data_IF_255556160958
#
_entry.id   IF_255556160958
#
_cell.length_a   1.000
_cell.length_b   1.000
_cell.length_c   1.000
_cell.angle_alpha   90.00
_cell.angle_beta   90.00
_cell.angle_gamma   90.00
#
_symmetry.space_group_name_H-M   'P 1'
#
loop_
_entity.id
_entity.type
_entity.pdbx_description
1 polymer ?
#
# COMPACT_ATOMS: atom_id res chain seq x y z
N UNK A 1 11.69 16.55 -2.27
CA UNK A 1 12.68 15.66 -1.58
C UNK A 1 12.64 15.34 0.23
N UNK A 2 12.46 14.81 0.89
CA UNK A 2 11.71 14.56 2.44
C UNK A 2 12.87 15.21 3.31
N UNK A 3 14.07 15.20 2.83
CA UNK A 3 15.04 15.23 4.08
C UNK A 3 15.03 17.10 4.09
N UNK A 4 14.02 17.84 2.94
CA UNK A 4 13.99 19.26 2.74
C UNK A 4 13.59 19.41 3.61
N UNK A 5 12.22 18.85 4.42
CA UNK A 5 11.03 19.36 5.21
C UNK A 5 10.93 18.55 6.18
N UNK A 6 11.17 17.68 6.56
CA UNK A 6 11.39 16.77 7.65
C UNK A 6 12.70 16.55 7.74
N UNK A 7 13.16 16.54 9.46
CA UNK A 7 14.46 16.16 10.19
C UNK A 7 14.82 14.71 9.56
N UNK A 8 15.99 14.35 9.44
CA UNK A 8 16.27 12.52 9.26
C UNK A 8 16.17 11.58 10.06
N UNK A 9 16.05 12.47 11.31
CA UNK A 9 15.61 10.80 12.15
C UNK A 9 14.06 10.74 12.49
N UNK A 10 13.39 11.50 11.71
CA UNK A 10 12.08 11.22 11.17
C UNK A 10 12.00 10.52 10.49
N UNK A 11 12.89 9.88 9.91
CA UNK A 11 13.08 9.41 8.23
C UNK A 11 13.53 8.10 8.63
N UNK A 12 12.76 6.49 8.72
CA UNK A 12 13.39 5.33 8.41
C UNK A 12 14.04 5.05 7.50
N UNK A 13 15.41 4.09 7.63
CA UNK A 13 16.52 3.96 6.44
C UNK A 13 15.70 3.00 6.02
N UNK A 14 15.89 2.97 4.08
CA UNK A 14 15.58 1.75 3.59
C UNK A 14 15.79 0.66 3.37
N UNK A 15 17.63 0.86 2.99
CA UNK A 15 18.57 -0.47 2.77
C UNK A 15 19.70 -0.11 2.54
N UNK A 16 20.86 -1.04 2.98
CA UNK A 16 22.02 -0.48 2.45
C UNK A 16 22.50 -0.89 0.71
N UNK A 17 21.81 0.10 0.04
CA UNK A 17 22.84 0.04 -1.15
C UNK A 17 24.04 -0.05 -1.95
N UNK A 18 24.45 -1.43 -1.71
CA UNK A 18 25.67 -1.64 -2.13
C UNK A 18 26.33 -1.99 -3.74
N UNK A 19 25.35 -2.01 -4.32
CA UNK A 19 25.62 -1.46 -6.23
C UNK A 19 25.75 -0.55 -6.91
N UNK A 20 24.37 0.39 -6.25
CA UNK A 20 24.52 1.72 -7.14
C UNK A 20 24.91 2.87 -6.48
N UNK A 21 23.88 3.01 -5.19
CA UNK A 21 24.79 4.18 -4.23
C UNK A 21 25.72 4.37 -3.34
N UNK A 22 26.26 2.88 -3.13
CA UNK A 22 27.28 2.53 -2.33
C UNK A 22 26.79 2.91 -0.59
N UNK A 23 25.57 3.15 -0.36
CA UNK A 23 25.30 4.14 0.86
C UNK A 23 24.17 3.46 1.77
N UNK A 24 23.60 3.67 2.56
CA UNK A 24 22.26 3.63 3.57
C UNK A 24 21.03 4.86 3.23
N UNK A 25 21.00 3.78 2.44
CA UNK A 25 19.19 5.12 2.00
C UNK A 25 18.65 5.17 2.84
N UNK A 26 18.60 6.78 2.84
CA UNK A 26 17.20 7.34 4.06
C UNK A 26 17.15 8.82 3.42
N UNK A 27 15.86 8.26 3.11
CA UNK A 27 15.09 9.83 2.82
C UNK A 27 15.36 9.97 0.89
N UNK A 28 15.86 9.31 0.46
CA UNK A 28 15.91 8.80 -0.99
C UNK A 28 14.88 7.72 -1.61
N UNK A 29 14.20 7.56 -2.99
CA UNK A 29 13.57 6.60 -3.38
C UNK A 29 14.47 5.44 -3.64
N UNK A 30 14.20 4.36 -3.20
CA UNK A 30 14.97 2.96 -3.66
C UNK A 30 14.98 2.42 -4.61
N UNK A 31 14.07 2.27 -5.55
CA UNK A 31 13.79 2.47 -7.11
C UNK A 31 15.02 3.16 -7.82
N UNK A 32 15.58 2.03 -8.51
CA UNK A 32 16.78 2.68 -9.03
C UNK A 32 16.19 3.66 -10.26
N UNK A 33 15.00 3.26 -10.82
CA UNK A 33 14.72 4.02 -11.77
C UNK A 33 14.02 5.28 -11.71
N UNK A 34 13.15 5.17 -10.63
CA UNK A 34 12.48 6.67 -10.24
C UNK A 34 14.18 7.53 -9.92
N UNK A 35 15.10 6.81 -9.05
CA UNK A 35 16.12 8.01 -8.57
C UNK A 35 16.93 8.55 -10.14
N UNK A 36 17.04 7.41 -11.34
CA UNK A 36 17.50 8.18 -12.17
C UNK A 36 17.02 9.17 -12.75
N UNK A 37 15.51 9.00 -12.69
CA UNK A 37 14.45 10.16 -12.69
C UNK A 37 14.15 11.76 -11.77
N UNK A 38 15.17 11.37 -11.32
CA UNK A 38 15.37 13.06 -10.39
C UNK A 38 14.61 12.86 -8.35
N UNK A 39 14.32 11.04 -8.21
CA UNK A 39 13.63 10.62 -7.26
C UNK A 39 12.49 10.52 -7.18
N UNK A 40 11.40 10.92 -8.06
CA UNK A 40 10.07 10.86 -7.75
C UNK A 40 9.59 10.62 -9.24
N UNK A 41 8.53 9.33 -9.33
CA UNK A 41 8.55 8.63 -10.50
C UNK A 41 6.88 8.31 -10.53
N UNK A 42 6.11 7.85 -11.38
CA UNK A 42 5.03 7.25 -11.41
C UNK A 42 4.64 6.21 -10.32
N UNK A 43 5.85 5.45 -10.21
CA UNK A 43 5.72 4.16 -9.74
C UNK A 43 6.59 3.92 -8.48
N UNK A 44 7.17 5.24 -8.26
CA UNK A 44 8.27 5.13 -6.46
C UNK A 44 8.44 6.61 -6.35
N UNK A 45 8.92 6.87 -4.78
CA UNK A 45 9.30 8.03 -4.66
C UNK A 45 8.68 9.22 -3.86
N UNK A 46 7.51 8.73 -3.45
CA UNK A 46 6.50 9.02 -2.63
C UNK A 46 7.00 8.73 -0.99
N UNK A 47 6.95 9.65 -0.01
CA UNK A 47 7.06 9.32 1.37
C UNK A 47 6.32 10.03 2.18
N UNK A 48 5.80 9.01 2.89
CA UNK A 48 4.25 9.74 3.89
C UNK A 48 4.22 8.68 4.99
N UNK A 49 3.68 8.63 6.12
CA UNK A 49 3.05 8.34 7.03
C UNK A 49 1.55 7.11 6.98
N UNK A 50 1.26 6.60 7.85
CA UNK A 50 -0.01 6.45 7.83
C UNK A 50 -1.28 6.90 8.35
N UNK A 51 -0.62 8.05 9.00
CA UNK A 51 -2.20 8.97 9.19
C UNK A 51 -2.59 9.86 7.77
N UNK A 52 -1.33 10.18 7.13
CA UNK A 52 -1.56 11.13 6.00
C UNK A 52 -2.11 10.47 4.92
N UNK A 53 -1.70 8.66 4.92
CA UNK A 53 -2.19 7.71 4.10
C UNK A 53 -3.76 7.40 4.50
N UNK A 54 -3.67 7.62 6.16
CA UNK A 54 -5.55 7.59 6.15
C UNK A 54 -6.40 8.34 5.56
N UNK A 55 -5.93 9.80 5.39
CA UNK A 55 -6.84 10.40 4.93
C UNK A 55 -6.83 10.47 3.70
N UNK A 56 -5.96 10.07 2.51
CA UNK A 56 -6.11 10.02 1.32
C UNK A 56 -7.27 8.38 0.72
N UNK A 57 -7.09 7.34 1.59
CA UNK A 57 -7.55 5.93 1.43
C UNK A 57 -9.03 6.27 2.47
N UNK A 58 -9.75 6.90 3.33
CA UNK A 58 -10.40 7.38 3.69
C UNK A 58 -11.18 8.13 2.61
N UNK A 59 -10.43 8.89 1.53
CA UNK A 59 -11.47 9.74 0.87
C UNK A 59 -11.83 8.88 -0.59
N UNK A 60 -10.76 7.66 -0.53
CA UNK A 60 -11.36 6.69 -1.76
C UNK A 60 -12.57 6.05 -1.38
N UNK A 61 -12.36 5.32 0.08
CA UNK A 61 -13.57 4.36 0.54
C UNK A 61 -14.85 5.39 0.61
N UNK A 62 -14.82 6.88 1.33
CA UNK A 62 -15.93 8.01 1.07
C UNK A 62 -16.14 8.32 -0.38
N UNK A 63 -15.55 7.62 -1.66
CA UNK A 63 -15.82 8.08 -2.73
C UNK A 63 -15.90 9.58 -3.85
N UNK A 64 -14.71 9.86 -2.94
CA UNK A 64 -14.09 11.68 -3.48
C UNK A 64 -13.91 12.27 -2.75
N UNK A 65 -14.20 12.25 -1.37
CA UNK A 65 -14.81 13.42 -0.22
C UNK A 65 -13.60 13.11 0.93
N UNK A 66 -13.67 13.88 1.50
CA UNK A 66 -13.03 14.14 3.16
C UNK A 66 -13.16 15.07 3.60
N UNK A 67 -12.69 15.39 4.94
CA UNK A 67 -12.79 16.94 5.67
C UNK A 67 -13.51 17.44 5.15
N UNK A 68 -15.08 17.53 4.53
CA UNK A 68 -16.17 18.04 3.80
C UNK A 68 -15.81 18.89 2.14
N UNK A 69 -14.60 18.32 1.86
CA UNK A 69 -13.99 18.60 0.62
C UNK A 69 -14.29 17.66 -0.31
N UNK A 70 -14.66 17.78 -1.71
CA UNK A 70 -14.42 16.97 -3.01
C UNK A 70 -13.62 16.76 -3.56
N UNK A 71 -12.44 16.34 -4.09
CA UNK A 71 -11.35 15.90 -4.65
C UNK A 71 -11.84 15.17 -5.83
N UNK A 72 -12.59 14.25 -6.09
CA UNK A 72 -12.58 13.39 -7.31
C UNK A 72 -14.38 12.98 -7.26
N UNK A 73 -14.84 13.19 -8.47
CA UNK A 73 -16.23 12.62 -8.81
C UNK A 73 -16.67 11.24 -8.43
N UNK A 74 -17.54 10.68 -7.90
CA UNK A 74 -17.78 9.48 -7.38
C UNK A 74 -18.04 8.54 -8.31
N UNK A 75 -18.12 8.63 -10.02
CA UNK A 75 -18.33 8.12 -11.05
C UNK A 75 -16.55 7.66 -11.46
N UNK A 76 -15.90 8.59 -10.88
CA UNK A 76 -13.90 8.68 -11.78
C UNK A 76 -14.00 7.23 -10.66
N UNK A 77 -13.87 7.21 -9.34
CA UNK A 77 -13.32 6.27 -8.23
C UNK A 77 -14.19 5.22 -8.24
N UNK A 78 -15.24 5.14 -8.52
CA UNK A 78 -15.76 3.71 -8.80
C UNK A 78 -15.53 2.96 -9.99
N UNK A 79 -15.16 3.97 -11.30
CA UNK A 79 -14.62 3.29 -12.90
C UNK A 79 -13.36 2.73 -12.06
N UNK A 80 -12.31 3.01 -11.55
CA UNK A 80 -11.04 2.90 -10.96
C UNK A 80 -11.05 1.53 -10.06
N UNK A 81 -12.12 1.34 -9.39
CA UNK A 81 -12.29 0.68 -8.23
C UNK A 81 -13.22 -0.30 -8.33
N UNK A 82 -13.94 -0.50 -9.90
CA UNK A 82 -14.53 -1.61 -9.93
C UNK A 82 -14.46 -2.25 -11.55
N UNK A 83 -13.88 -1.33 -12.91
CA UNK A 83 -13.05 -1.99 -13.81
C UNK A 83 -12.01 -2.87 -13.14
N UNK A 84 -12.64 -4.50 -13.45
CA UNK A 84 -11.46 -5.06 -13.46
C UNK A 84 -10.64 -5.87 -14.81
N UNK A 85 -9.65 -6.26 -14.96
CA UNK A 85 -8.58 -6.58 -15.67
C UNK A 85 -9.05 -8.00 -15.60
N UNK A 86 -9.29 -8.96 -17.31
CA UNK A 86 -9.69 -9.68 -17.87
C UNK A 86 -9.00 -10.77 -17.75
N UNK A 87 -7.58 -10.54 -17.36
CA UNK A 87 -6.08 -11.54 -17.49
C UNK A 87 -5.64 -11.57 -15.73
N UNK A 88 -6.12 -10.74 -14.96
CA UNK A 88 -5.68 -10.68 -13.55
C UNK A 88 -6.73 -10.23 -12.83
N UNK A 89 -6.53 -10.29 -11.31
CA UNK A 89 -7.08 -9.74 -10.08
C UNK A 89 -6.80 -7.94 -10.22
N UNK A 90 -6.19 -7.62 -11.28
CA UNK A 90 -6.28 -5.82 -11.26
C UNK A 90 -7.51 -5.23 -11.12
N UNK A 91 -7.75 -4.17 -10.51
CA UNK A 91 -8.07 -2.70 -11.12
C UNK A 91 -7.54 -2.08 -11.66
N UNK A 92 -7.77 -1.13 -12.25
CA UNK A 92 -7.01 0.48 -12.34
C UNK A 92 -6.22 0.80 -11.45
N UNK A 93 -5.26 0.83 -11.90
CA UNK A 93 -3.92 1.39 -10.67
C UNK A 93 -3.88 0.67 -9.23
N UNK A 94 -4.40 -0.69 -8.98
CA UNK A 94 -5.24 -1.12 -8.40
C UNK A 94 -4.47 -2.60 -8.26
N UNK A 95 -4.35 -4.12 -6.67
CA UNK A 95 -4.69 -5.37 -6.56
C UNK A 95 -5.82 -5.34 -6.42
N UNK A 96 -6.18 -6.69 -6.60
CA UNK A 96 -7.64 -7.05 -5.84
C UNK A 96 -8.27 -8.12 -5.52
N UNK A 97 -8.76 -8.67 -4.89
CA UNK A 97 -9.74 -9.98 -4.55
C UNK A 97 -9.52 -11.05 -5.60
N UNK A 98 -8.50 -12.32 -5.37
CA UNK A 98 -8.41 -13.08 -6.93
C UNK A 98 -9.64 -13.47 -6.91
N UNK A 99 -10.16 -13.48 -7.88
CA UNK A 99 -11.50 -14.33 -7.96
C UNK A 99 -11.65 -15.96 -8.55
N UNK A 100 -10.22 -16.47 -8.94
CA UNK A 100 -9.50 -17.80 -9.03
C UNK A 100 -9.80 -18.50 -7.78
N UNK A 101 -10.66 -19.54 -6.94
CA UNK A 101 -10.13 -20.44 -5.44
C UNK A 101 -8.85 -21.28 -5.41
N UNK A 102 -7.97 -21.51 -6.60
CA UNK A 102 -7.13 -22.01 -6.47
C UNK A 102 -6.19 -21.47 -6.70
N UNK A 103 -5.77 -20.07 -6.33
CA UNK A 103 -4.84 -18.89 -6.41
C UNK A 103 -4.85 -18.85 -5.11
N UNK A 104 -3.39 -17.78 -4.36
CA UNK A 104 -3.53 -17.61 -3.04
C UNK A 104 -4.22 -16.26 -3.32
N UNK A 105 -4.90 -16.35 -1.91
CA UNK A 105 -5.77 -14.39 -1.63
C UNK A 105 -4.62 -13.29 -1.26
N UNK A 106 -4.67 -12.56 -1.79
CA UNK A 106 -3.80 -11.31 -1.52
C UNK A 106 -4.16 -10.87 -0.52
N UNK A 107 -5.63 -10.84 -0.01
CA UNK A 107 -6.18 -10.27 1.50
C UNK A 107 -6.75 -11.71 2.31
N UNK A 108 -7.20 -11.64 3.10
CA UNK A 108 -8.10 -12.36 4.09
C UNK A 108 -9.52 -12.91 3.49
N UNK A 109 -9.45 -14.17 4.07
CA UNK A 109 -10.83 -14.54 4.00
C UNK A 109 -12.21 -14.20 4.33
N UNK A 110 -12.03 -13.30 5.43
CA UNK A 110 -13.33 -12.38 5.71
C UNK A 110 -13.26 -10.98 4.88
N UNK A 111 -12.51 -10.66 3.96
CA UNK A 111 -12.25 -9.81 3.18
C UNK A 111 -13.33 -9.28 1.77
N UNK A 112 -13.95 -8.34 1.71
CA UNK A 112 -14.84 -8.71 0.79
C UNK A 112 -14.47 -8.80 -0.54
N UNK A 113 -15.21 -9.27 -1.62
CA UNK A 113 -14.21 -9.43 -2.66
C UNK A 113 -14.46 -8.49 -3.92
N UNK A 114 -15.15 -6.61 -2.63
CA UNK A 114 -14.72 -5.96 -3.40
C UNK A 114 -13.47 -5.02 -2.78
N UNK A 115 -12.42 -6.09 -1.98
CA UNK A 115 -11.58 -5.41 -1.72
C UNK A 115 -10.12 -5.09 -2.67
N UNK A 116 -9.74 -4.03 -2.61
CA UNK A 116 -8.98 -3.32 -3.25
C UNK A 116 -7.68 -2.27 -2.79
N UNK A 117 -6.26 -2.68 -3.06
CA UNK A 117 -5.27 -2.19 -2.44
C UNK A 117 -4.07 -2.14 -3.43
N UNK A 118 -2.97 -1.77 -2.60
CA UNK A 118 -1.50 -2.20 -3.47
C UNK A 118 -0.60 -2.69 -1.98
N UNK A 119 0.25 -3.60 -2.53
CA UNK A 119 1.64 -4.27 -1.57
C UNK A 119 2.77 -2.87 -1.97
N UNK A 120 3.48 -3.26 -1.28
CA UNK A 120 5.18 -1.76 -1.24
C UNK A 120 6.39 -2.91 -1.64
N UNK A 121 6.97 -2.62 -2.21
CA UNK A 121 8.24 -3.22 -2.19
C UNK A 121 8.84 -3.83 -0.91
N UNK A 122 9.14 -2.58 -0.12
CA UNK A 122 9.47 -2.31 1.16
C UNK A 122 8.51 -3.43 2.19
N UNK A 123 7.01 -3.80 1.93
CA UNK A 123 6.86 -4.95 2.84
C UNK A 123 5.50 -3.59 3.46
N UNK A 124 5.26 -2.86 2.92
CA UNK A 124 3.98 -1.99 2.99
C UNK A 124 2.96 -2.90 2.57
N UNK A 125 1.55 -2.07 2.66
CA UNK A 125 0.55 -2.48 1.97
C UNK A 125 -0.66 -1.57 2.59
N UNK A 126 -1.85 -1.69 1.73
CA UNK A 126 -2.93 -0.98 2.03
C UNK A 126 -4.00 -1.89 1.63
N UNK A 127 -5.16 -1.97 1.95
CA UNK A 127 -6.42 -2.10 1.61
C UNK A 127 -7.56 -1.45 1.99
N UNK A 128 -8.54 -1.10 1.39
CA UNK A 128 -9.73 -0.67 1.02
C UNK A 128 -10.84 -2.08 1.03
N UNK A 129 -11.82 -1.70 2.17
CA UNK A 129 -12.90 -2.81 1.96
C UNK A 129 -13.98 -2.17 1.78
N UNK A 130 -14.76 -1.55 0.70
CA UNK A 130 -16.10 -0.47 0.76
C UNK A 130 -17.28 -1.43 1.45
N UNK A 131 -17.35 -2.54 1.33
CA UNK A 131 -18.26 -3.33 2.14
C UNK A 131 -18.49 -3.42 3.37
N UNK A 132 -17.19 -3.88 3.97
CA UNK A 132 -17.12 -3.94 5.47
C UNK A 132 -16.59 -2.57 6.00
N UNK A 133 -16.45 -1.20 5.25
CA UNK A 133 -15.95 -0.34 5.71
C UNK A 133 -14.27 0.14 6.26
N UNK A 134 -13.61 -1.00 5.57
CA UNK A 134 -12.05 -1.10 6.74
C UNK A 134 -11.04 -0.59 5.54
N UNK A 135 -10.38 0.59 6.19
CA UNK A 135 -8.80 0.78 5.61
C UNK A 135 -8.34 0.23 6.23
N UNK A 136 -7.42 -0.83 5.56
CA UNK A 136 -6.27 -1.43 6.63
C UNK A 136 -5.08 -0.29 5.55
N UNK A 137 -3.61 -0.19 6.75
CA UNK A 137 -2.79 0.19 6.27
C UNK A 137 -1.96 -0.55 6.82
N UNK A 138 -0.47 -0.79 6.42
CA UNK A 138 0.52 -1.29 7.43
C UNK A 138 1.77 -1.20 6.88
N UNK A 139 2.80 -0.11 7.55
CA UNK A 139 3.95 0.11 6.94
C UNK A 139 5.08 -0.43 7.73
N UNK A 140 5.87 -1.34 6.65
CA UNK A 140 7.20 -2.08 7.33
C UNK A 140 8.17 -1.43 6.24
N UNK A 141 9.54 -2.19 6.74
CA UNK A 141 10.50 -1.91 5.73
C UNK A 141 11.33 -3.25 5.86
N UNK A 142 11.03 -4.56 5.26
CA UNK A 142 11.37 -5.30 5.61
C UNK A 142 12.70 -5.51 4.07
N UNK A 143 13.07 -4.52 3.70
CA UNK A 143 14.28 -4.28 2.71
C UNK A 143 15.55 -3.90 3.80
N UNK A 144 15.56 -3.37 5.01
CA UNK A 144 16.35 -2.98 5.87
C UNK A 144 16.94 -4.32 6.32
N UNK A 145 18.37 -4.66 7.10
CA UNK A 145 19.29 -3.53 5.71
C UNK A 145 18.98 -4.22 4.76
N UNK A 146 19.16 -5.31 3.85
CA UNK A 146 19.23 -6.10 2.79
C UNK A 146 17.54 -6.41 2.40
N UNK A 147 17.92 -6.84 0.96
CA UNK A 147 16.24 -7.36 0.37
C UNK A 147 16.15 -8.90 0.60
N UNK A 148 16.98 -9.46 1.56
CA UNK A 148 16.67 -10.98 1.44
C UNK A 148 15.31 -11.31 2.27
N UNK A 149 15.36 -10.67 3.22
CA UNK A 149 14.47 -11.41 4.21
C UNK A 149 12.80 -10.90 3.84
N UNK A 150 11.99 -12.41 3.92
CA UNK A 150 10.85 -12.91 3.24
C UNK A 150 9.92 -13.42 4.17
N UNK A 151 9.79 -12.68 5.49
CA UNK A 151 9.37 -13.21 6.83
C UNK A 151 8.07 -12.66 6.62
N UNK A 152 7.77 -11.79 6.04
CA UNK A 152 6.00 -11.30 5.85
C UNK A 152 5.24 -12.12 5.13
N UNK A 153 6.29 -12.37 3.94
CA UNK A 153 5.81 -12.77 2.91
C UNK A 153 5.03 -14.94 3.32
N UNK A 154 6.29 -15.30 3.79
CA UNK A 154 6.44 -16.53 4.58
C UNK A 154 5.84 -16.96 5.35
N UNK A 155 5.09 -15.73 6.52
CA UNK A 155 4.30 -16.22 7.79
C UNK A 155 2.76 -15.81 7.65
N UNK A 156 2.56 -15.44 5.92
CA UNK A 156 1.18 -14.50 5.85
C UNK A 156 1.04 -13.59 6.91
N UNK A 157 2.07 -12.55 7.23
CA UNK A 157 1.98 -11.69 8.13
C UNK A 157 0.58 -10.59 7.70
N UNK A 158 0.46 -10.16 6.74
CA UNK A 158 -0.25 -9.48 6.47
C UNK A 158 -1.63 -9.50 5.90
N UNK A 159 -2.06 -10.96 5.46
CA UNK A 159 -3.43 -11.21 5.88
C UNK A 159 -3.67 -11.74 7.11
N UNK A 160 -2.64 -12.41 8.08
CA UNK A 160 -3.25 -12.40 9.83
C UNK A 160 -3.70 -11.53 10.00
N UNK A 161 -2.92 -10.27 10.23
CA UNK A 161 -3.24 -8.80 10.54
C UNK A 161 -4.33 -8.63 10.07
N UNK A 162 -5.06 -8.54 9.23
CA UNK A 162 -6.14 -8.50 8.34
C UNK A 162 -7.19 -8.99 8.89
N UNK A 163 -7.36 -10.78 9.11
CA UNK A 163 -8.18 -11.44 9.93
C UNK A 163 -8.36 -10.63 11.43
N UNK A 164 -7.59 -10.28 12.05
CA UNK A 164 -7.65 -9.90 13.21
C UNK A 164 -8.65 -8.80 13.44
N UNK A 165 -8.21 -7.92 12.34
CA UNK A 165 -9.25 -7.01 12.33
C UNK A 165 -10.58 -6.95 11.86
N UNK A 166 -11.06 -7.83 10.96
CA UNK A 166 -12.61 -7.99 11.02
C UNK A 166 -12.90 -8.84 12.10
N UNK A 167 -12.40 -9.70 13.04
CA UNK A 167 -12.37 -10.41 14.14
C UNK A 167 -13.01 -9.43 15.22
N UNK A 168 -12.18 -8.70 15.31
CA UNK A 168 -12.64 -7.23 16.15
C UNK A 168 -13.34 -6.97 15.55
N UNK A 169 -13.90 -6.71 14.53
CA UNK A 169 -15.53 -5.65 14.42
C UNK A 169 -17.05 -7.09 14.54
N UNK A 170 -16.80 -7.85 14.37
CA UNK A 170 -17.87 -9.17 14.63
C UNK A 170 -18.28 -9.23 16.24
N UNK A 171 -17.24 -8.73 17.12
CA UNK A 171 -17.89 -9.42 18.39
C UNK A 171 -18.58 -8.03 19.36
N UNK A 172 -19.32 -7.63 18.92
CA UNK A 172 -20.61 -6.62 19.49
C UNK A 172 -21.70 -7.70 19.74
#
# INVERSE_FOLDING_TARGET
>A
HPLKRFNASRIVPTTLDTCLRKQLLCGYTHDEAAAFLGGAAGNAGVFSNANDLAKVLQMYLEQGTYGGHRYFEAKTLRFFTSTRSKLSRRMLGFDAYEPNPQKKQPVCEKASIWTYGHVGFTGTCFWIDPVNRVVYIFLSNRVHPDRTNNALARLDIRPKIQAVIYESMEKK
#
